data_IF_926006758809
#
_entry.id   IF_926006758809
#
_cell.length_a   1.000
_cell.length_b   1.000
_cell.length_c   1.000
_cell.angle_alpha   90.00
_cell.angle_beta   90.00
_cell.angle_gamma   90.00
#
_symmetry.space_group_name_H-M   'P 1'
#
loop_
_entity.id
_entity.type
_entity.pdbx_description
1 polymer ?
#
# COMPACT_ATOMS: atom_id res chain seq x y z
N UNK A 1 8.85 -11.86 -30.32
CA UNK A 1 9.02 -12.72 -31.37
C UNK A 1 8.32 -14.01 -31.61
N UNK A 2 8.07 -14.95 -30.54
CA UNK A 2 7.47 -16.07 -30.76
C UNK A 2 5.57 -16.11 -31.09
N UNK A 3 5.30 -15.14 -30.48
CA UNK A 3 4.18 -14.47 -30.74
C UNK A 3 3.65 -14.48 -31.34
N UNK A 4 4.40 -13.87 -32.30
CA UNK A 4 4.62 -12.71 -33.77
C UNK A 4 4.67 -13.73 -34.66
N UNK A 5 5.74 -14.74 -34.55
CA UNK A 5 5.79 -15.51 -35.46
C UNK A 5 4.50 -16.94 -35.64
N UNK A 6 4.13 -17.10 -34.28
CA UNK A 6 2.69 -18.16 -34.54
C UNK A 6 1.85 -17.51 -35.44
N UNK A 7 1.54 -15.86 -35.13
CA UNK A 7 0.30 -15.40 -35.82
C UNK A 7 0.83 -14.81 -37.38
N UNK A 8 1.98 -14.89 -38.02
CA UNK A 8 2.41 -14.57 -39.22
C UNK A 8 2.85 -15.55 -40.08
N UNK A 9 3.02 -17.11 -39.19
CA UNK A 9 4.14 -18.12 -39.92
C UNK A 9 3.73 -18.43 -41.55
N UNK A 10 2.21 -18.20 -41.80
CA UNK A 10 1.58 -18.74 -42.92
C UNK A 10 2.32 -17.62 -44.17
N UNK A 11 1.76 -16.32 -43.57
CA UNK A 11 2.66 -15.11 -44.13
C UNK A 11 3.32 -15.09 -44.70
N UNK A 12 4.35 -15.38 -44.00
CA UNK A 12 5.73 -15.15 -44.17
C UNK A 12 6.43 -16.71 -44.65
N UNK A 13 6.01 -17.96 -44.76
CA UNK A 13 5.68 -18.88 -45.70
C UNK A 13 5.62 -18.51 -47.07
N UNK A 14 4.28 -18.12 -47.15
CA UNK A 14 3.83 -17.73 -48.36
C UNK A 14 4.68 -16.51 -49.37
N UNK A 15 5.36 -15.86 -49.01
CA UNK A 15 6.19 -14.77 -49.34
C UNK A 15 7.36 -15.55 -49.62
N UNK A 16 8.11 -16.19 -48.69
CA UNK A 16 9.19 -16.95 -48.77
C UNK A 16 9.58 -18.14 -50.10
N UNK A 17 7.88 -18.65 -50.61
CA UNK A 17 7.79 -19.12 -51.86
C UNK A 17 7.60 -18.45 -52.80
N UNK A 18 6.84 -17.63 -52.25
CA UNK A 18 6.55 -16.50 -54.12
C UNK A 18 7.94 -16.15 -54.23
N UNK A 19 9.12 -16.00 -53.74
CA UNK A 19 9.92 -15.33 -54.29
C UNK A 19 10.95 -15.99 -54.32
N UNK A 20 10.60 -17.76 -54.69
CA UNK A 20 11.64 -18.28 -54.86
C UNK A 20 12.94 -19.23 -54.13
N UNK A 21 12.37 -18.55 -53.21
CA UNK A 21 14.05 -18.89 -51.95
C UNK A 21 13.50 -20.06 -51.23
N UNK A 22 12.60 -20.76 -51.45
CA UNK A 22 12.54 -22.16 -50.82
C UNK A 22 12.15 -23.23 -51.62
N UNK A 23 12.01 -24.34 -51.58
CA UNK A 23 11.81 -25.45 -52.40
C UNK A 23 10.55 -26.22 -52.17
N UNK A 24 10.38 -27.60 -52.62
CA UNK A 24 8.89 -28.84 -51.77
C UNK A 24 9.07 -28.79 -50.49
N UNK A 25 9.66 -28.88 -49.56
CA UNK A 25 9.95 -29.22 -48.13
C UNK A 25 9.00 -28.37 -47.48
N UNK A 26 9.23 -26.68 -47.81
CA UNK A 26 8.29 -26.13 -47.45
C UNK A 26 6.85 -26.16 -46.34
N UNK A 27 5.62 -26.38 -47.10
CA UNK A 27 4.79 -27.02 -46.44
C UNK A 27 4.75 -27.59 -44.99
N UNK A 28 5.27 -28.42 -44.94
CA UNK A 28 5.93 -29.69 -43.58
C UNK A 28 6.87 -28.65 -42.48
N UNK A 29 7.56 -28.03 -43.23
CA UNK A 29 8.55 -27.07 -41.97
C UNK A 29 7.58 -25.84 -41.45
N UNK A 30 6.51 -25.54 -42.30
CA UNK A 30 6.20 -24.11 -41.74
C UNK A 30 5.12 -24.85 -40.42
N UNK A 31 4.10 -25.55 -41.23
CA UNK A 31 3.20 -26.41 -40.46
C UNK A 31 3.90 -27.32 -39.08
N UNK A 32 5.15 -27.63 -38.79
CA UNK A 32 6.01 -27.97 -37.66
C UNK A 32 6.08 -26.32 -37.02
N UNK A 33 6.97 -25.74 -37.32
CA UNK A 33 6.73 -24.28 -37.18
C UNK A 33 5.86 -23.72 -36.38
N UNK A 34 4.82 -23.33 -37.41
CA UNK A 34 3.31 -23.03 -36.69
C UNK A 34 2.84 -23.95 -35.16
N UNK A 35 3.09 -25.03 -35.61
CA UNK A 35 2.91 -25.87 -33.61
C UNK A 35 3.43 -25.49 -33.08
N UNK A 36 5.17 -25.51 -33.15
CA UNK A 36 5.90 -24.95 -32.09
C UNK A 36 5.77 -23.75 -31.51
N UNK A 37 5.44 -23.24 -32.55
CA UNK A 37 5.12 -21.74 -32.11
C UNK A 37 3.94 -21.44 -30.97
N UNK A 38 2.99 -22.30 -31.69
CA UNK A 38 1.76 -21.70 -30.68
C UNK A 38 1.67 -22.83 -29.62
N UNK A 39 2.76 -24.02 -29.45
CA UNK A 39 2.73 -24.66 -27.92
C UNK A 39 3.81 -23.47 -26.93
N UNK A 40 4.27 -22.64 -27.54
CA UNK A 40 5.18 -22.17 -27.16
C UNK A 40 4.96 -20.87 -26.74
N UNK A 41 3.84 -20.07 -27.51
CA UNK A 41 2.68 -18.98 -27.35
C UNK A 41 1.87 -19.47 -25.75
N UNK A 42 1.47 -21.27 -25.61
CA UNK A 42 0.82 -21.51 -24.63
C UNK A 42 1.07 -21.35 -23.60
N UNK A 43 2.93 -21.85 -23.53
CA UNK A 43 3.52 -21.78 -22.47
C UNK A 43 4.00 -20.84 -22.18
N UNK A 44 4.35 -19.56 -22.59
CA UNK A 44 4.48 -18.12 -22.56
C UNK A 44 3.16 -17.38 -21.74
N UNK A 45 1.82 -18.03 -22.65
CA UNK A 45 0.86 -17.95 -21.15
C UNK A 45 0.91 -18.06 -19.51
N UNK A 46 1.21 -18.97 -19.78
CA UNK A 46 1.77 -19.39 -17.81
C UNK A 46 2.82 -19.20 -17.06
N UNK A 47 3.77 -19.17 -18.03
CA UNK A 47 5.15 -18.44 -17.56
C UNK A 47 5.64 -17.36 -18.64
N UNK A 48 5.65 -16.51 -18.04
CA UNK A 48 5.41 -15.16 -19.20
C UNK A 48 7.00 -15.08 -18.77
N UNK A 49 7.70 -15.01 -17.65
CA UNK A 49 9.16 -14.30 -17.27
C UNK A 49 9.66 -16.15 -16.66
N UNK A 50 11.01 -16.06 -17.50
CA UNK A 50 11.63 -17.23 -17.12
C UNK A 50 12.73 -16.95 -16.12
N UNK A 51 12.15 -16.49 -14.56
CA UNK A 51 13.09 -15.81 -13.60
C UNK A 51 13.56 -17.64 -12.87
N UNK A 52 14.93 -17.42 -13.59
CA UNK A 52 15.30 -18.86 -12.19
C UNK A 52 15.70 -18.41 -10.94
N UNK A 53 15.84 -17.16 -10.30
CA UNK A 53 15.98 -16.85 -9.03
C UNK A 53 14.59 -16.51 -8.30
N UNK A 54 14.61 -17.24 -7.07
CA UNK A 54 13.48 -17.10 -6.43
C UNK A 54 13.61 -15.96 -5.24
N UNK A 55 13.53 -14.78 -6.25
CA UNK A 55 13.97 -13.18 -5.86
C UNK A 55 12.91 -12.59 -4.97
N UNK A 56 11.26 -12.81 -4.72
CA UNK A 56 10.10 -12.62 -4.67
C UNK A 56 9.37 -14.09 -4.01
N UNK A 57 8.31 -13.11 -3.26
CA UNK A 57 6.96 -13.57 -2.73
C UNK A 57 6.31 -14.18 -4.10
N UNK A 58 5.50 -15.40 -4.06
CA UNK A 58 4.22 -16.13 -5.08
C UNK A 58 3.67 -15.09 -5.30
N UNK A 59 3.12 -14.10 -4.84
CA UNK A 59 2.17 -12.47 -5.07
C UNK A 59 2.99 -11.56 -6.03
N UNK A 60 4.42 -11.90 -5.75
CA UNK A 60 5.13 -10.43 -6.22
C UNK A 60 5.46 -11.07 -7.52
N UNK A 61 5.80 -12.64 -7.88
CA UNK A 61 5.67 -13.10 -8.76
C UNK A 61 4.62 -13.48 -9.90
N UNK A 62 3.40 -13.44 -9.53
CA UNK A 62 2.31 -13.74 -10.59
C UNK A 62 1.70 -12.10 -10.38
N UNK A 63 2.25 -11.20 -10.12
CA UNK A 63 2.40 -9.65 -10.62
C UNK A 63 3.29 -9.39 -11.18
N UNK A 64 4.61 -9.86 -11.83
CA UNK A 64 5.41 -9.19 -12.11
C UNK A 64 4.89 -10.55 -13.87
N UNK A 65 4.54 -11.47 -13.68
CA UNK A 65 4.25 -12.32 -14.69
C UNK A 65 2.68 -11.75 -15.39
N UNK A 66 1.88 -10.94 -14.97
CA UNK A 66 0.91 -10.37 -15.39
C UNK A 66 1.22 -9.31 -16.01
N UNK A 67 2.03 -8.63 -15.51
CA UNK A 67 3.30 -7.15 -15.85
C UNK A 67 3.78 -7.56 -17.74
N UNK A 68 4.59 -8.72 -17.56
CA UNK A 68 5.12 -9.03 -18.75
C UNK A 68 4.40 -9.28 -19.95
N UNK A 69 3.26 -10.11 -19.62
CA UNK A 69 1.38 -10.43 -20.27
C UNK A 69 1.29 -9.39 -21.04
N UNK A 70 0.96 -8.57 -20.01
CA UNK A 70 0.81 -6.99 -20.62
C UNK A 70 1.55 -5.98 -21.42
N UNK A 71 2.66 -6.22 -21.12
CA UNK A 71 4.01 -6.13 -21.92
C UNK A 71 4.20 -6.55 -23.82
N UNK A 72 3.94 -7.77 -23.41
CA UNK A 72 3.93 -8.73 -24.67
C UNK A 72 2.61 -8.18 -25.16
N UNK A 73 1.15 -8.17 -25.16
CA UNK A 73 0.04 -7.71 -25.36
C UNK A 73 0.38 -6.64 -26.26
N UNK A 74 0.90 -5.74 -25.47
CA UNK A 74 1.30 -4.36 -26.44
C UNK A 74 2.28 -4.04 -27.66
N UNK A 75 3.20 -5.11 -27.17
CA UNK A 75 4.46 -4.96 -28.21
C UNK A 75 4.07 -5.95 -29.28
N UNK A 76 3.28 -6.79 -29.05
CA UNK A 76 2.58 -7.96 -30.28
C UNK A 76 1.30 -7.20 -30.82
N UNK A 77 0.53 -6.68 -30.53
CA UNK A 77 -0.51 -5.56 -30.79
C UNK A 77 0.04 -4.46 -32.04
N UNK A 78 0.96 -3.48 -31.67
CA UNK A 78 1.79 -2.91 -32.63
C UNK A 78 2.60 -3.06 -33.56
N UNK A 79 3.03 -3.96 -33.60
CA UNK A 79 4.23 -4.97 -34.47
C UNK A 79 2.96 -5.76 -35.39
N UNK A 80 2.23 -6.04 -34.59
CA UNK A 80 0.95 -7.07 -35.72
C UNK A 80 0.32 -5.60 -36.67
N UNK A 81 0.05 -4.77 -36.01
CA UNK A 81 -0.79 -3.47 -36.92
C UNK A 81 0.14 -2.88 -38.02
N UNK A 82 1.18 -2.56 -37.83
CA UNK A 82 2.78 -2.08 -38.65
C UNK A 82 2.36 -3.66 -40.17
N UNK A 83 3.13 -4.66 -39.53
CA UNK A 83 2.75 -5.66 -40.33
C UNK A 83 1.68 -6.02 -41.46
N UNK A 84 0.11 -6.12 -40.81
CA UNK A 84 -0.43 -6.10 -41.51
C UNK A 84 -0.93 -4.82 -42.76
N UNK A 85 -0.57 -3.27 -42.33
CA UNK A 85 -0.15 -2.27 -43.36
C UNK A 85 1.03 -2.17 -44.25
N UNK A 86 2.06 -3.14 -43.89
CA UNK A 86 2.86 -3.75 -45.05
C UNK A 86 2.39 -4.36 -45.81
N UNK A 87 1.87 -5.20 -45.33
CA UNK A 87 1.55 -6.90 -45.97
C UNK A 87 0.17 -6.09 -47.21
N UNK A 88 -0.42 -5.26 -46.57
CA UNK A 88 -1.68 -5.01 -47.22
C UNK A 88 -1.07 -3.82 -48.35
N UNK A 89 0.18 -2.89 -48.17
CA UNK A 89 0.66 -1.72 -49.24
C UNK A 89 1.01 -2.26 -50.00
N UNK A 90 2.17 -3.48 -49.55
CA UNK A 90 3.07 -4.39 -51.02
C UNK A 90 1.94 -5.58 -51.84
N UNK A 91 0.97 -5.63 -51.62
CA UNK A 91 -0.18 -6.87 -52.12
C UNK A 91 1.01 -8.35 -52.12
N UNK A 92 1.64 -8.45 -50.92
CA UNK A 92 1.69 -9.81 -50.98
C UNK A 92 1.10 -10.75 -51.04
N UNK A 93 1.06 -11.95 -51.44
CA UNK A 93 0.29 -13.40 -51.37
C UNK A 93 0.04 -13.55 -49.88
N UNK A 94 -1.25 -13.45 -49.48
CA UNK A 94 -1.98 -14.52 -48.18
C UNK A 94 -1.74 -15.43 -47.92
N UNK A 95 -1.50 -16.58 -49.13
CA UNK A 95 -1.69 -17.87 -48.68
C UNK A 95 -1.06 -18.42 -50.28
N UNK A 96 -0.85 -19.68 -50.42
CA UNK A 96 -0.32 -20.30 -51.47
C UNK A 96 -1.38 -21.36 -51.67
N UNK A 97 -1.38 -21.76 -50.71
CA UNK A 97 -2.56 -23.26 -51.18
C UNK A 97 -3.79 -23.35 -50.60
N UNK A 98 -4.33 -22.75 -49.93
CA UNK A 98 -5.43 -22.64 -49.35
C UNK A 98 -6.70 -22.93 -49.86
N UNK A 99 -6.90 -22.45 -50.90
CA UNK A 99 -8.38 -22.86 -52.07
C UNK A 99 -9.38 -21.85 -51.41
N UNK A 100 -9.09 -20.77 -50.51
CA UNK A 100 -9.95 -20.08 -49.60
C UNK A 100 -9.53 -18.91 -50.62
N UNK A 101 -10.98 -17.97 -50.78
CA UNK A 101 -10.92 -16.39 -50.97
C UNK A 101 -10.32 -15.74 -50.09
N UNK A 102 -9.47 -15.05 -50.77
CA UNK A 102 -8.58 -13.37 -49.84
C UNK A 102 -8.88 -12.87 -49.04
N UNK A 103 -10.50 -12.67 -49.10
CA UNK A 103 -10.79 -11.94 -47.84
C UNK A 103 -11.56 -13.15 -46.97
N UNK A 104 -11.66 -14.38 -47.03
CA UNK A 104 -11.70 -15.67 -45.93
C UNK A 104 -10.34 -15.59 -45.03
N UNK A 105 -8.85 -15.51 -46.11
CA UNK A 105 -7.60 -15.93 -45.41
C UNK A 105 -7.20 -14.35 -44.32
N UNK A 106 -7.64 -13.52 -44.87
CA UNK A 106 -8.06 -12.24 -43.65
C UNK A 106 -8.61 -12.16 -42.52
N UNK A 107 -10.03 -13.01 -42.71
CA UNK A 107 -10.63 -13.18 -41.78
C UNK A 107 -10.40 -13.96 -40.40
N UNK A 108 -9.30 -15.14 -41.37
CA UNK A 108 -9.02 -16.18 -40.60
C UNK A 108 -7.65 -15.46 -39.67
N UNK A 109 -6.83 -14.92 -40.02
CA UNK A 109 -5.78 -14.07 -39.52
C UNK A 109 -5.93 -13.48 -38.34
N UNK A 110 -7.08 -12.50 -38.70
CA UNK A 110 -7.71 -11.47 -37.75
C UNK A 110 -8.45 -12.22 -36.75
N UNK A 111 -8.84 -13.27 -36.70
CA UNK A 111 -9.53 -14.06 -35.70
C UNK A 111 -8.70 -14.14 -34.82
N UNK A 112 -7.94 -14.94 -35.46
CA UNK A 112 -6.49 -15.77 -34.20
C UNK A 112 -5.69 -14.60 -33.65
N UNK A 113 -5.52 -13.53 -34.51
CA UNK A 113 -5.28 -12.50 -33.55
C UNK A 113 -5.73 -12.11 -32.66
N UNK A 114 -6.98 -11.75 -32.96
CA UNK A 114 -7.90 -11.12 -31.65
C UNK A 114 -8.02 -12.40 -30.92
N UNK A 115 -7.86 -13.46 -30.91
CA UNK A 115 -7.89 -14.50 -29.84
C UNK A 115 -6.64 -14.53 -29.18
N UNK A 116 -5.36 -14.70 -29.51
CA UNK A 116 -3.94 -14.69 -28.95
C UNK A 116 -4.10 -13.50 -28.17
N UNK A 117 -4.37 -11.82 -28.80
CA UNK A 117 -4.10 -10.49 -27.57
C UNK A 117 -5.48 -11.14 -26.86
N UNK A 118 -6.34 -11.22 -27.34
CA UNK A 118 -7.18 -11.21 -26.48
C UNK A 118 -7.09 -11.91 -24.39
N UNK A 119 -6.31 -13.40 -25.22
CA UNK A 119 -6.20 -14.22 -24.03
C UNK A 119 -4.78 -13.82 -23.21
N UNK A 120 -3.84 -12.85 -24.09
CA UNK A 120 -2.76 -12.27 -23.19
C UNK A 120 -3.06 -11.38 -22.26
N UNK A 121 -3.88 -10.73 -23.06
CA UNK A 121 -4.27 -9.55 -21.89
C UNK A 121 -5.05 -9.71 -20.77
N UNK A 122 -6.16 -10.41 -20.63
CA UNK A 122 -7.15 -10.95 -19.94
C UNK A 122 -6.26 -11.65 -18.65
N UNK A 123 -5.61 -12.76 -19.40
CA UNK A 123 -4.70 -13.19 -18.49
C UNK A 123 -3.36 -12.08 -17.63
N UNK A 124 -3.00 -11.28 -18.38
CA UNK A 124 -1.96 -10.27 -17.87
C UNK A 124 -3.03 -9.40 -16.91
N UNK A 125 -3.97 -8.63 -17.33
CA UNK A 125 -4.80 -7.73 -16.65
C UNK A 125 -5.26 -8.39 -15.45
N UNK A 126 -5.89 -9.61 -15.55
CA UNK A 126 -6.51 -10.16 -14.11
C UNK A 126 -5.45 -11.02 -13.25
N UNK A 127 -4.26 -11.30 -13.46
CA UNK A 127 -3.00 -11.15 -12.58
C UNK A 127 -3.03 -9.98 -12.02
N UNK A 128 -2.41 -8.71 -12.67
CA UNK A 128 -2.58 -7.61 -11.93
C UNK A 128 -3.39 -7.28 -11.10
N UNK A 129 -4.67 -7.35 -11.33
CA UNK A 129 -5.64 -6.55 -10.61
C UNK A 129 -6.15 -7.16 -9.83
N UNK A 130 -5.66 -8.80 -9.30
CA UNK A 130 -5.88 -9.86 -8.10
C UNK A 130 -4.80 -9.51 -7.27
N UNK A 131 -3.22 -9.00 -7.80
CA UNK A 131 -2.09 -9.06 -6.87
C UNK A 131 -1.19 -8.41 -6.13
N UNK A 132 -2.02 -6.63 -7.27
CA UNK A 132 -1.34 -5.69 -6.90
C UNK A 132 -2.01 -4.77 -6.38
N UNK A 133 -1.58 -4.54 -4.86
CA UNK A 133 -1.65 -3.41 -3.72
C UNK A 133 -1.49 -2.23 -4.43
N UNK A 134 -0.30 -1.39 -4.90
CA UNK A 134 -0.30 0.01 -5.09
C UNK A 134 -1.01 0.41 -6.24
N UNK A 135 -1.57 -0.32 -7.04
CA UNK A 135 -3.31 -0.01 -8.12
C UNK A 135 -3.81 0.89 -7.43
N UNK A 136 -4.16 0.18 -6.48
CA UNK A 136 -5.92 1.44 -5.86
C UNK A 136 -7.06 0.89 -6.77
N UNK A 137 -8.06 0.99 -6.02
CA UNK A 137 -9.38 0.94 -6.84
C UNK A 137 -9.62 2.26 -7.75
N UNK A 138 -8.94 3.63 -7.80
CA UNK A 138 -8.96 4.35 -9.01
C UNK A 138 -8.99 3.43 -10.60
N UNK A 139 -7.03 2.98 -10.41
CA UNK A 139 -6.84 2.84 -11.09
C UNK A 139 -7.40 1.56 -12.30
N UNK A 140 -8.15 1.03 -10.83
CA UNK A 140 -8.74 -0.52 -11.37
C UNK A 140 -10.27 -0.19 -12.26
N UNK A 141 -10.84 1.00 -11.56
CA UNK A 141 -11.98 1.67 -12.46
C UNK A 141 -11.84 2.37 -13.57
N UNK A 142 -10.66 3.04 -14.14
CA UNK A 142 -10.32 3.87 -14.94
C UNK A 142 -9.69 3.14 -15.99
N UNK A 143 -9.07 1.63 -15.52
CA UNK A 143 -8.67 0.96 -16.53
C UNK A 143 -10.21 0.19 -17.24
N UNK A 144 -10.83 -0.46 -16.42
CA UNK A 144 -11.94 -0.96 -17.04
C UNK A 144 -13.32 0.35 -17.66
N UNK A 145 -13.11 1.90 -17.15
CA UNK A 145 -13.86 2.59 -18.16
C UNK A 145 -13.04 2.72 -19.41
N UNK A 146 -11.66 2.99 -19.70
CA UNK A 146 -10.96 3.43 -20.47
C UNK A 146 -10.92 2.52 -21.56
N UNK A 147 -11.19 1.26 -21.11
CA UNK A 147 -10.62 -0.38 -21.89
C UNK A 147 -11.67 -0.02 -23.56
N UNK A 148 -12.70 0.50 -23.47
CA UNK A 148 -13.75 0.82 -24.74
C UNK A 148 -13.43 1.75 -25.50
N UNK A 149 -12.28 2.94 -25.05
CA UNK A 149 -11.87 3.85 -25.91
C UNK A 149 -10.58 3.61 -26.38
N UNK A 150 -10.24 3.00 -27.34
CA UNK A 150 -8.87 3.13 -27.78
C UNK A 150 -7.23 3.68 -27.18
N UNK A 151 -7.15 4.73 -27.67
CA UNK A 151 -6.58 6.05 -27.06
C UNK A 151 -6.11 5.97 -25.81
N UNK A 152 -7.77 5.89 -25.04
CA UNK A 152 -7.53 6.19 -23.30
C UNK A 152 -6.91 5.03 -22.48
N UNK A 153 -7.38 3.84 -23.45
CA UNK A 153 -7.00 2.38 -23.04
C UNK A 153 -5.58 2.22 -22.82
N UNK A 154 -4.68 3.09 -24.02
CA UNK A 154 -3.26 2.88 -23.85
C UNK A 154 -2.70 3.72 -23.09
N UNK A 155 -3.54 4.55 -22.90
CA UNK A 155 -2.80 5.63 -21.87
C UNK A 155 -2.93 4.62 -20.03
N UNK A 156 -4.57 4.26 -19.71
CA UNK A 156 -4.10 3.63 -19.15
C UNK A 156 -3.43 2.30 -18.55
N UNK A 157 -3.38 1.23 -19.36
CA UNK A 157 -2.54 0.38 -19.78
C UNK A 157 -1.68 0.79 -19.28
N UNK A 158 -0.47 1.75 -19.71
CA UNK A 158 0.57 2.84 -19.41
C UNK A 158 0.83 3.12 -18.33
N UNK A 159 -0.07 3.39 -17.75
CA UNK A 159 -0.01 3.96 -16.29
C UNK A 159 0.06 2.82 -15.45
N UNK A 160 -0.90 1.41 -15.92
CA UNK A 160 -1.44 0.23 -14.88
C UNK A 160 0.03 -0.21 -15.00
N UNK A 161 0.45 -0.39 -15.97
CA UNK A 161 1.99 -1.67 -16.22
C UNK A 161 2.87 -0.72 -15.15
N UNK A 162 3.31 0.77 -15.35
CA UNK A 162 4.18 1.69 -14.59
C UNK A 162 4.07 1.68 -13.28
N UNK A 163 2.75 1.64 -12.50
CA UNK A 163 2.56 1.28 -11.24
C UNK A 163 3.03 0.03 -10.95
N UNK A 164 2.42 -0.77 -11.51
CA UNK A 164 2.68 -2.67 -11.04
C UNK A 164 4.39 -2.47 -11.18
N UNK A 165 4.50 -2.41 -12.05
CA UNK A 165 6.27 -2.54 -12.16
C UNK A 165 7.34 -1.91 -11.12
N UNK A 166 6.58 -0.78 -10.84
CA UNK A 166 7.37 0.31 -9.31
C UNK A 166 7.06 -0.76 -8.21
N UNK A 167 5.81 -1.73 -8.00
CA UNK A 167 5.71 -2.31 -6.76
C UNK A 167 6.40 -3.43 -6.89
N UNK A 168 6.71 -4.13 -8.17
CA UNK A 168 7.36 -5.21 -8.41
C UNK A 168 9.09 -5.18 -7.60
N UNK A 169 9.61 -3.64 -8.53
CA UNK A 169 10.94 -3.43 -8.19
C UNK A 169 11.01 -3.16 -6.40
N UNK A 170 10.05 -2.34 -5.81
CA UNK A 170 10.30 -1.80 -4.56
C UNK A 170 9.92 -3.34 -3.59
N UNK A 171 9.17 -4.23 -3.75
CA UNK A 171 8.84 -5.30 -3.38
C UNK A 171 10.11 -6.39 -3.42
N UNK A 172 10.59 -6.71 -4.72
CA UNK A 172 11.79 -7.48 -4.50
C UNK A 172 12.85 -7.09 -4.07
N UNK A 173 13.46 -5.54 -3.53
CA UNK A 173 14.35 -4.73 -2.97
C UNK A 173 14.25 -5.26 -1.71
N UNK A 174 13.15 -4.96 -1.09
CA UNK A 174 12.71 -5.31 0.18
C UNK A 174 12.79 -6.29 0.42
N UNK A 175 12.56 -7.86 -0.28
CA UNK A 175 12.34 -8.47 -0.05
C UNK A 175 14.03 -9.00 0.35
N UNK A 176 15.10 -8.56 -0.43
CA UNK A 176 16.37 -8.81 -0.46
C UNK A 176 17.38 -7.99 0.44
N UNK A 177 16.57 -7.05 0.97
CA UNK A 177 17.06 -6.20 2.01
C UNK A 177 16.62 -7.43 3.49
N UNK A 178 15.41 -7.33 3.27
CA UNK A 178 15.33 -8.69 4.44
C UNK A 178 15.86 -9.85 4.41
N UNK A 179 16.31 -10.24 3.11
CA UNK A 179 17.20 -11.93 3.35
C UNK A 179 18.28 -11.30 4.03
N UNK A 180 18.91 -10.50 3.76
CA UNK A 180 20.81 -9.63 4.10
C UNK A 180 20.91 -9.37 5.31
N UNK A 181 19.42 -8.90 5.94
CA UNK A 181 20.04 -8.73 7.45
C UNK A 181 18.80 -9.69 8.32
N UNK A 182 18.63 -10.57 8.13
CA UNK A 182 17.59 -11.78 8.67
C UNK A 182 18.41 -12.48 9.87
N UNK A 183 19.69 -12.20 9.80
CA UNK A 183 20.31 -13.06 10.75
C UNK A 183 21.04 -12.01 12.01
N UNK A 184 20.40 -10.93 11.91
CA UNK A 184 20.77 -9.34 12.44
C UNK A 184 19.96 -9.11 13.47
N UNK A 185 18.71 -9.61 13.05
CA UNK A 185 17.46 -9.59 14.10
C UNK A 185 17.34 -8.36 14.54
N UNK A 186 17.73 -6.81 13.43
CA UNK A 186 17.70 -5.75 13.88
C UNK A 186 16.61 -5.11 15.06
N UNK A 187 15.55 -5.33 14.76
CA UNK A 187 14.26 -5.12 15.44
C UNK A 187 14.26 -5.88 16.95
N UNK A 188 15.36 -7.13 17.34
CA UNK A 188 15.08 -8.02 18.62
C UNK A 188 15.08 -6.85 19.76
N UNK A 189 14.68 -5.97 20.29
CA UNK A 189 14.84 -5.55 21.49
C UNK A 189 14.75 -6.07 23.10
N UNK A 190 15.04 -5.73 23.62
CA UNK A 190 14.93 -6.33 24.85
C UNK A 190 13.76 -6.77 26.08
N UNK A 191 12.66 -5.49 25.84
CA UNK A 191 11.42 -5.24 25.97
C UNK A 191 10.30 -5.32 24.93
N UNK A 192 9.39 -6.31 24.54
CA UNK A 192 9.02 -5.90 23.49
C UNK A 192 7.85 -4.99 23.38
N UNK A 193 7.48 -4.99 21.46
CA UNK A 193 6.76 -3.41 21.50
C UNK A 193 5.30 -3.75 21.35
N UNK A 194 4.97 -2.99 22.15
CA UNK A 194 3.24 -2.72 22.35
C UNK A 194 2.94 -1.45 21.23
N UNK A 195 2.31 -1.97 20.40
CA UNK A 195 1.66 -0.93 19.31
C UNK A 195 0.45 -0.42 20.07
N UNK A 196 0.03 0.89 20.10
CA UNK A 196 -1.17 1.66 20.18
C UNK A 196 -1.80 2.23 19.36
N UNK A 197 -2.99 2.14 18.84
CA UNK A 197 -3.84 2.80 18.04
C UNK A 197 -4.58 4.19 18.57
N UNK A 198 -5.00 4.83 17.59
CA UNK A 198 -5.64 5.77 17.96
C UNK A 198 -7.12 6.18 17.28
N UNK A 199 -7.38 7.11 17.68
CA UNK A 199 -9.31 6.86 17.70
C UNK A 199 -9.52 6.65 16.10
N UNK A 200 -10.91 6.28 16.21
CA UNK A 200 -11.72 5.44 15.20
C UNK A 200 -11.68 3.91 14.29
N UNK A 201 -10.23 3.76 14.57
CA UNK A 201 -9.84 2.09 14.35
C UNK A 201 -9.39 1.64 15.21
N UNK A 202 -9.84 -0.09 14.89
CA UNK A 202 -9.07 -0.81 16.16
C UNK A 202 -8.37 -1.38 15.51
N UNK A 203 -7.58 -2.65 16.27
CA UNK A 203 -6.93 -3.87 15.96
C UNK A 203 -7.90 -4.95 16.00
N UNK A 204 -8.18 -4.58 14.18
CA UNK A 204 -9.62 -5.84 14.32
C UNK A 204 -8.77 -7.29 13.96
N UNK A 205 -8.73 -8.59 14.17
CA UNK A 205 -8.69 -9.62 13.72
C UNK A 205 -8.47 -10.14 11.86
N UNK A 206 -9.38 -8.97 11.01
CA UNK A 206 -8.77 -8.95 9.72
C UNK A 206 -8.55 -7.99 9.19
N UNK A 207 -8.47 -6.88 9.89
CA UNK A 207 -8.31 -5.36 9.49
C UNK A 207 -6.67 -4.84 10.36
N UNK A 208 -6.25 -5.00 9.72
CA UNK A 208 -5.10 -4.25 10.65
C UNK A 208 -4.64 -2.85 10.64
N UNK A 209 -4.54 -2.29 11.72
CA UNK A 209 -4.65 -0.60 11.64
C UNK A 209 -3.15 -0.18 11.44
N UNK A 210 -2.11 -1.12 11.94
CA UNK A 210 -0.71 -0.63 11.33
C UNK A 210 -0.37 -0.89 9.79
N UNK A 211 -1.41 -1.49 8.97
CA UNK A 211 -0.94 -1.63 7.28
C UNK A 211 -0.04 -3.04 7.20
N UNK A 212 0.84 -2.61 6.87
CA UNK A 212 2.22 -3.80 6.47
C UNK A 212 3.60 -3.74 7.62
N UNK A 213 3.45 -2.53 8.58
CA UNK A 213 4.15 -2.08 9.71
C UNK A 213 4.89 -3.35 10.48
N UNK A 214 3.45 -4.31 11.02
CA UNK A 214 3.92 -5.24 12.04
C UNK A 214 4.39 -6.26 11.11
N UNK A 215 3.98 -6.48 10.19
CA UNK A 215 4.73 -8.12 9.49
C UNK A 215 6.30 -7.72 9.02
N UNK A 216 6.75 -6.47 9.09
CA UNK A 216 7.92 -6.17 8.50
C UNK A 216 9.06 -5.90 9.61
N UNK A 217 7.95 -5.27 11.19
CA UNK A 217 8.47 -5.58 12.73
C UNK A 217 8.92 -6.86 12.62
N UNK A 218 8.54 -7.99 12.66
CA UNK A 218 8.50 -9.46 13.27
C UNK A 218 9.48 -10.38 12.18
N UNK A 219 9.29 -9.51 10.58
CA UNK A 219 10.68 -10.42 10.31
C UNK A 219 11.40 -9.72 10.50
N UNK A 220 12.19 -9.13 11.05
CA UNK A 220 13.16 -8.30 11.20
C UNK A 220 13.66 -8.57 12.76
N UNK A 221 12.70 -9.59 13.41
CA UNK A 221 13.31 -10.34 15.03
C UNK A 221 12.14 -9.28 16.35
N UNK A 222 11.36 -8.67 15.82
CA UNK A 222 10.47 -8.01 17.08
C UNK A 222 9.37 -8.75 17.46
N UNK A 223 9.32 -8.72 18.99
CA UNK A 223 8.31 -9.41 19.41
C UNK A 223 7.12 -8.39 19.60
N UNK A 224 5.98 -8.78 19.04
CA UNK A 224 4.62 -7.70 18.75
C UNK A 224 3.28 -7.90 19.85
N UNK A 225 3.04 -6.91 20.67
CA UNK A 225 1.71 -6.77 21.11
C UNK A 225 1.16 -5.82 20.30
N UNK A 226 -0.77 -5.88 20.94
CA UNK A 226 -1.42 -4.56 20.78
C UNK A 226 -2.04 -3.96 21.90
N UNK A 227 -2.48 -3.04 22.00
CA UNK A 227 -3.06 -1.89 23.16
C UNK A 227 -4.75 -2.52 23.61
N UNK A 228 -5.06 -2.65 22.08
CA UNK A 228 -6.55 -3.32 22.11
C UNK A 228 -7.85 -2.54 22.80
N UNK A 229 -7.39 -1.22 23.04
CA UNK A 229 -7.92 -0.35 24.16
C UNK A 229 -9.66 -0.04 23.16
N UNK A 230 -10.73 0.82 23.66
CA UNK A 230 -11.39 1.13 23.03
C UNK A 230 -10.80 2.42 22.11
N UNK A 231 -11.43 2.39 20.91
CA UNK A 231 -11.16 3.69 19.87
C UNK A 231 -11.65 4.47 20.24
N UNK A 232 -12.86 4.74 20.54
CA UNK A 232 -13.94 5.83 20.58
C UNK A 232 -14.22 5.69 22.27
N UNK A 233 -12.99 6.55 22.84
CA UNK A 233 -13.57 6.50 24.46
C UNK A 233 -12.64 7.71 25.29
N UNK A 234 -12.71 8.33 26.02
CA UNK A 234 -11.57 9.20 26.65
C UNK A 234 -10.55 8.76 26.71
N UNK A 235 -9.96 9.79 27.19
CA UNK A 235 -7.93 9.22 27.28
C UNK A 235 -8.02 8.57 28.51
N UNK A 236 -8.68 8.98 29.92
CA UNK A 236 -8.89 8.71 31.23
C UNK A 236 -8.87 7.22 30.77
N UNK A 237 -10.10 7.09 30.20
CA UNK A 237 -10.82 5.43 30.33
C UNK A 237 -9.74 4.35 29.42
N UNK A 238 -9.07 4.92 28.20
CA UNK A 238 -8.52 4.09 27.24
C UNK A 238 -7.21 3.97 28.10
N UNK A 239 -6.41 4.93 28.45
CA UNK A 239 -5.67 4.66 29.70
C UNK A 239 -5.38 3.57 31.03
N UNK A 240 -7.21 3.70 31.67
CA UNK A 240 -6.84 2.56 32.55
C UNK A 240 -6.76 1.04 31.96
N UNK A 241 -7.36 1.15 30.47
CA UNK A 241 -7.65 -0.01 29.74
C UNK A 241 -5.65 -0.28 29.39
N UNK A 242 -5.68 0.19 29.02
CA UNK A 242 -4.31 0.19 28.45
C UNK A 242 -3.31 -0.25 28.91
N UNK A 243 -3.60 0.15 30.74
CA UNK A 243 -2.76 0.16 31.83
C UNK A 243 -2.94 -1.36 32.54
N UNK A 244 -4.33 -1.61 32.30
CA UNK A 244 -4.44 -3.23 32.74
C UNK A 244 -3.68 -4.23 31.46
N UNK A 245 -3.85 -4.07 29.81
CA UNK A 245 -3.04 -4.77 29.21
C UNK A 245 -1.40 -4.80 29.07
N UNK A 246 -0.91 -3.63 29.91
CA UNK A 246 0.67 -3.35 29.79
C UNK A 246 0.31 -4.29 30.92
N UNK A 247 0.03 -4.77 31.81
CA UNK A 247 0.57 -5.38 33.24
C UNK A 247 0.24 -7.22 32.46
N UNK A 248 -1.07 -7.45 32.26
CA UNK A 248 -1.33 -8.62 31.20
C UNK A 248 -0.36 -9.11 30.12
N UNK A 249 0.74 -8.14 29.19
CA UNK A 249 1.52 -8.51 28.57
C UNK A 249 3.06 -8.59 29.49
N UNK A 250 3.08 -7.86 30.47
CA UNK A 250 4.17 -8.21 31.19
C UNK A 250 4.35 -9.84 31.94
N UNK A 251 2.72 -10.05 32.73
CA UNK A 251 2.81 -11.63 33.01
C UNK A 251 2.62 -12.28 31.35
N UNK A 252 2.34 -12.43 30.52
CA UNK A 252 2.12 -13.48 29.73
C UNK A 252 3.34 -13.66 29.06
N UNK A 253 4.08 -12.29 28.85
CA UNK A 253 6.06 -12.55 28.05
C UNK A 253 6.79 -12.64 29.28
N UNK A 254 6.42 -12.79 30.41
CA UNK A 254 7.51 -13.07 31.52
C UNK A 254 8.72 -11.72 31.30
N UNK A 255 8.45 -10.73 30.87
CA UNK A 255 9.38 -9.56 30.50
C UNK A 255 8.94 -8.33 31.91
N UNK A 256 10.09 -7.53 32.21
CA UNK A 256 9.84 -6.53 32.89
C UNK A 256 8.93 -5.48 32.49
N UNK A 257 9.55 -4.70 31.51
CA UNK A 257 8.69 -3.67 30.43
C UNK A 257 8.05 -3.83 29.38
N UNK A 258 7.78 -2.86 28.60
CA UNK A 258 7.10 -2.83 26.88
C UNK A 258 7.61 -1.55 26.96
N UNK A 259 8.17 -1.14 25.43
CA UNK A 259 8.24 -0.16 24.52
C UNK A 259 7.01 0.10 24.03
N UNK A 260 6.81 1.14 24.21
CA UNK A 260 5.08 1.64 23.21
C UNK A 260 5.68 2.37 22.17
N UNK A 261 4.93 2.22 21.29
CA UNK A 261 4.63 3.28 19.88
C UNK A 261 3.23 2.58 19.66
N UNK A 262 3.22 4.45 19.93
CA UNK A 262 1.62 4.85 19.85
C UNK A 262 1.24 6.08 18.92
N UNK A 263 0.13 5.84 17.97
CA UNK A 263 -0.17 7.03 17.00
C UNK A 263 -0.91 7.58 17.40
N UNK A 264 -1.30 8.71 17.15
CA UNK A 264 -2.61 9.82 17.27
C UNK A 264 -3.08 10.42 18.91
N UNK A 265 -4.20 10.11 19.06
CA UNK A 265 -4.87 9.80 20.24
C UNK A 265 -4.24 9.04 21.26
N UNK A 266 -3.64 7.42 20.79
CA UNK A 266 -2.99 6.61 21.31
C UNK A 266 -2.23 6.76 22.49
N UNK A 267 -1.20 8.31 21.72
CA UNK A 267 0.11 8.57 22.69
C UNK A 267 -0.42 9.58 23.51
N UNK A 268 -1.74 9.88 23.92
CA UNK A 268 -2.35 10.56 24.97
C UNK A 268 -2.69 9.71 25.52
N UNK A 269 -3.38 8.54 25.50
CA UNK A 269 -3.84 7.85 26.22
C UNK A 269 -2.74 6.62 27.26
N UNK A 270 -1.64 6.61 26.53
CA UNK A 270 -0.35 5.82 26.55
C UNK A 270 0.34 7.16 27.88
N UNK A 271 0.07 8.31 27.90
CA UNK A 271 0.84 8.94 28.43
C UNK A 271 -0.22 9.32 29.66
N UNK A 272 -1.42 8.76 29.66
CA UNK A 272 -2.39 8.75 30.66
C UNK A 272 -2.04 8.01 31.17
N UNK A 273 -1.71 6.16 30.83
CA UNK A 273 -1.82 5.22 31.55
C UNK A 273 -0.29 5.05 32.54
N UNK A 274 0.57 5.76 31.84
CA UNK A 274 2.17 5.48 32.51
C UNK A 274 2.03 6.85 33.39
N UNK A 275 1.27 8.28 33.47
CA UNK A 275 1.68 9.20 34.76
C UNK A 275 0.25 9.30 35.43
N UNK A 276 -1.12 8.52 35.45
CA UNK A 276 -2.03 8.56 36.08
C UNK A 276 -2.54 7.45 36.66
N UNK A 277 -2.46 5.87 35.77
CA UNK A 277 -2.77 4.83 36.18
C UNK A 277 -1.98 3.71 36.60
N UNK A 278 -0.45 4.61 36.88
CA UNK A 278 0.81 3.48 37.59
C UNK A 278 0.98 2.46 36.45
N UNK A 279 1.09 2.79 34.84
CA UNK A 279 1.99 1.78 34.33
C UNK A 279 3.42 2.31 34.18
N UNK A 280 3.66 3.29 34.83
CA UNK A 280 5.25 3.47 34.67
C UNK A 280 6.58 2.52 35.22
N UNK A 281 6.16 1.60 36.21
CA UNK A 281 7.11 0.60 36.35
C UNK A 281 7.13 -0.13 35.30
N UNK A 282 6.01 -0.40 34.17
CA UNK A 282 5.92 -1.83 33.48
C UNK A 282 6.41 -1.19 31.96
N UNK A 283 6.91 0.41 31.88
CA UNK A 283 7.04 1.29 30.45
C UNK A 283 8.36 1.48 30.47
N UNK A 284 9.43 0.79 29.41
CA UNK A 284 10.71 1.54 29.19
C UNK A 284 10.68 2.71 28.64
N UNK A 285 9.69 2.35 27.02
CA UNK A 285 10.15 3.76 26.81
C UNK A 285 8.26 4.07 25.97
N UNK A 286 8.36 5.11 25.46
CA UNK A 286 6.97 5.97 25.04
C UNK A 286 7.63 6.61 23.28
N UNK A 287 7.44 6.12 22.26
CA UNK A 287 7.62 6.94 20.72
C UNK A 287 6.21 7.39 20.90
N UNK A 288 5.65 8.21 20.82
CA UNK A 288 4.39 9.05 20.05
C UNK A 288 4.46 9.11 18.85
N UNK A 289 3.77 8.84 17.93
CA UNK A 289 3.33 9.29 16.39
C UNK A 289 2.44 9.76 15.96
N UNK A 290 2.67 11.03 15.38
CA UNK A 290 1.79 12.48 15.52
C UNK A 290 0.50 12.36 15.84
N UNK A 291 1.44 12.62 17.21
CA UNK A 291 0.18 12.46 18.67
C UNK A 291 -0.57 13.89 18.66
N UNK A 292 -1.33 14.31 18.90
CA UNK A 292 -1.35 15.63 19.05
C UNK A 292 -1.57 16.43 20.46
N UNK A 293 -0.44 16.45 21.36
CA UNK A 293 0.24 16.45 22.39
C UNK A 293 -0.38 17.98 23.00
N UNK A 294 -0.50 18.79 22.34
CA UNK A 294 -1.11 20.32 22.50
C UNK A 294 -2.30 20.28 21.82
N UNK A 295 -3.22 19.30 21.36
CA UNK A 295 -4.26 19.64 20.90
C UNK A 295 -4.37 19.62 19.66
N UNK A 296 -5.77 20.27 19.28
CA UNK A 296 -6.23 21.04 17.91
C UNK A 296 -6.95 22.15 18.11
N UNK A 297 -6.43 23.39 18.02
CA UNK A 297 -7.10 24.34 17.77
C UNK A 297 -8.84 24.62 17.07
N UNK A 298 -8.78 24.06 16.02
CA UNK A 298 -9.14 23.58 14.97
C UNK A 298 -10.36 22.87 15.46
N UNK A 299 -9.95 21.85 16.06
CA UNK A 299 -11.23 21.01 16.81
C UNK A 299 -12.23 21.95 17.89
N UNK A 300 -11.16 22.71 18.92
CA UNK A 300 -11.79 23.83 19.65
C UNK A 300 -12.88 24.52 19.02
N UNK A 301 -12.56 25.35 17.82
CA UNK A 301 -13.14 26.26 17.06
C UNK A 301 -14.97 24.97 16.41
N UNK A 302 -14.00 23.71 15.87
CA UNK A 302 -15.29 23.21 15.44
C UNK A 302 -16.40 22.78 16.59
N UNK A 303 -16.13 22.81 17.33
CA UNK A 303 -17.12 22.52 18.63
C UNK A 303 -17.36 23.67 19.11
N UNK A 304 -17.12 24.51 19.15
CA UNK A 304 -17.92 25.78 19.61
C UNK A 304 -18.53 26.68 18.71
N UNK A 305 -18.95 25.96 17.06
CA UNK A 305 -19.00 26.54 16.30
C UNK A 305 -20.55 25.72 15.93
N UNK A 306 -20.39 24.59 16.00
CA UNK A 306 -21.70 23.31 15.40
C UNK A 306 -22.39 22.90 15.95
N UNK A 307 -24.12 23.38 16.51
CA UNK A 307 -25.14 23.26 17.16
C UNK A 307 -24.78 21.29 17.32
N UNK A 308 -25.17 21.68 18.99
CA UNK A 308 -24.90 19.99 19.89
C UNK A 308 -25.99 19.40 19.12
N UNK A 309 -26.85 19.59 18.28
CA UNK A 309 -28.17 18.70 17.94
C UNK A 309 -27.57 17.84 16.63
N UNK A 310 -26.56 18.88 15.33
CA UNK A 310 -25.43 18.10 14.21
C UNK A 310 -24.32 17.52 14.87
N UNK A 311 -23.53 17.76 16.09
CA UNK A 311 -22.50 17.03 16.86
C UNK A 311 -23.09 15.27 17.08
N UNK A 312 -24.51 15.61 17.93
CA UNK A 312 -25.19 14.17 18.42
C UNK A 312 -25.68 13.64 17.56
N UNK A 313 -26.32 14.12 16.37
CA UNK A 313 -26.27 13.05 15.10
C UNK A 313 -25.17 12.07 14.68
N UNK A 314 -24.17 13.10 14.47
CA UNK A 314 -22.94 12.67 14.08
C UNK A 314 -22.15 11.40 14.96
N UNK A 315 -22.49 11.59 15.96
CA UNK A 315 -22.05 10.51 17.70
C UNK A 315 -23.12 9.98 17.20
N UNK A 316 -24.30 9.78 17.06
CA UNK A 316 -25.41 8.35 17.11
C UNK A 316 -24.56 7.28 16.34
N UNK A 317 -24.46 8.15 14.91
CA UNK A 317 -24.15 7.45 13.50
C UNK A 317 -22.60 6.73 14.12
N UNK A 318 -21.50 7.30 14.03
CA UNK A 318 -20.31 7.10 14.68
C UNK A 318 -19.88 5.79 15.66
N UNK A 319 -20.90 6.20 16.91
CA UNK A 319 -21.05 5.46 17.83
C UNK A 319 -21.75 3.59 17.67
N UNK A 320 -23.03 3.84 16.63
CA UNK A 320 -23.32 3.00 16.32
C UNK A 320 -22.24 2.09 15.53
N UNK A 321 -22.03 2.71 14.40
CA UNK A 321 -20.91 2.07 13.33
C UNK A 321 -19.65 1.29 14.17
N UNK A 322 -18.89 1.73 15.70
CA UNK A 322 -18.30 1.59 16.37
C UNK A 322 -18.33 0.51 17.04
N UNK A 323 -19.82 0.44 17.26
CA UNK A 323 -20.37 -0.85 18.36
C UNK A 323 -20.47 -2.20 17.29
N UNK A 324 -20.68 -1.64 16.12
CA UNK A 324 -20.92 -3.48 14.95
C UNK A 324 -19.37 -3.53 14.76
N UNK A 325 -18.54 -2.72 14.97
CA UNK A 325 -16.93 -2.76 14.38
C UNK A 325 -16.41 -3.26 15.98
N UNK A 326 -17.27 -3.69 17.37
CA UNK A 326 -16.71 -4.57 18.15
C UNK A 326 -16.26 -3.45 19.78
N UNK A 327 -16.71 -1.92 19.51
CA UNK A 327 -16.46 -2.09 20.71
C UNK A 327 -17.41 -1.62 21.46
N UNK A 328 -17.21 -1.71 22.75
CA UNK A 328 -18.50 -2.18 23.67
C UNK A 328 -19.27 -1.09 23.82
N UNK A 329 -18.51 0.34 23.91
CA UNK A 329 -19.19 1.74 24.29
C UNK A 329 -18.74 2.50 24.06
N UNK A 330 -18.66 3.06 22.67
CA UNK A 330 -17.97 4.44 22.32
C UNK A 330 -18.43 5.43 23.01
N UNK A 331 -18.24 6.11 22.85
CA UNK A 331 -18.31 7.81 23.03
C UNK A 331 -17.55 8.44 21.94
N UNK A 332 -17.70 8.71 21.10
CA UNK A 332 -16.81 9.67 19.90
C UNK A 332 -16.98 10.92 20.41
N UNK A 333 -18.07 11.90 20.89
CA UNK A 333 -17.68 13.22 21.66
C UNK A 333 -16.91 13.56 22.16
N UNK A 334 -16.65 12.11 23.11
CA UNK A 334 -15.65 12.65 24.75
C UNK A 334 -14.76 12.16 24.17
N UNK A 335 -14.08 11.28 22.91
CA UNK A 335 -13.24 11.42 22.10
C UNK A 335 -12.77 12.40 21.47
N UNK A 336 -13.19 13.01 20.68
CA UNK A 336 -13.28 14.43 20.09
C UNK A 336 -12.66 15.26 21.07
N UNK A 337 -13.56 15.95 22.19
CA UNK A 337 -13.35 16.71 23.28
C UNK A 337 -11.90 16.28 23.73
N UNK A 338 -11.28 15.48 23.99
CA UNK A 338 -10.23 15.38 24.60
C UNK A 338 -8.86 15.26 23.72
N UNK A 339 -9.21 15.37 22.13
CA UNK A 339 -8.52 15.85 21.21
C UNK A 339 -8.51 17.57 20.92
N UNK A 340 -9.27 18.45 21.87
CA UNK A 340 -9.28 19.86 21.79
C UNK A 340 -7.89 20.70 22.43
N UNK A 341 -7.07 21.87 21.70
CA UNK A 341 -6.37 22.08 22.64
C UNK A 341 -6.59 22.63 23.94
N UNK A 342 -8.12 23.02 24.25
CA UNK A 342 -8.08 23.74 25.45
C UNK A 342 -8.02 21.95 26.57
N UNK A 343 -8.30 21.16 26.09
CA UNK A 343 -8.56 19.72 26.91
C UNK A 343 -6.68 18.80 26.78
N UNK A 344 -6.03 19.35 25.51
CA UNK A 344 -4.55 18.81 25.98
C UNK A 344 -3.97 19.46 27.33
N UNK A 345 -4.35 21.26 26.99
CA UNK A 345 -3.82 22.24 28.12
C UNK A 345 -4.20 21.26 29.69
N UNK A 346 -4.86 21.33 29.87
CA UNK A 346 -5.38 20.86 31.04
C UNK A 346 -4.86 19.31 31.45
N UNK A 347 -4.75 18.40 30.14
CA UNK A 347 -4.13 17.49 30.47
C UNK A 347 -2.43 17.19 30.75
N UNK A 348 -1.68 17.74 29.98
CA UNK A 348 -0.45 18.63 30.12
C UNK A 348 0.55 19.07 31.71
N UNK A 349 -1.02 19.59 32.14
CA UNK A 349 -0.68 20.47 33.80
C UNK A 349 -0.64 18.57 34.79
N UNK A 350 -1.75 18.43 34.03
CA UNK A 350 -1.49 16.95 35.08
C UNK A 350 -1.12 15.86 34.67
N UNK A 351 -0.01 15.76 33.92
CA UNK A 351 -0.23 14.49 33.47
C UNK A 351 1.72 14.56 33.18
N UNK A 352 2.27 14.72 34.52
CA UNK A 352 4.19 14.36 34.34
C UNK A 352 4.78 13.92 34.08
N UNK A 353 5.52 14.22 32.98
CA UNK A 353 6.36 12.74 33.08
C UNK A 353 7.35 11.73 33.17
N UNK A 354 6.98 10.48 33.49
CA UNK A 354 7.75 9.69 34.95
C UNK A 354 9.07 9.49 34.12
N UNK A 355 10.11 10.14 34.97
CA UNK A 355 11.74 9.93 35.10
C UNK A 355 12.43 8.79 34.84
N UNK A 356 11.75 7.63 34.92
CA UNK A 356 12.35 6.47 34.62
C UNK A 356 11.66 5.72 33.18
N UNK A 357 10.89 6.33 32.51
CA UNK A 357 10.44 6.39 31.06
C UNK A 357 11.29 7.25 30.02
N UNK A 358 11.38 6.30 28.79
CA UNK A 358 12.24 7.29 27.36
C UNK A 358 10.88 7.60 27.06
N UNK A 359 10.74 9.48 26.81
CA UNK A 359 10.09 9.96 25.52
C UNK A 359 10.80 10.32 24.70
N UNK A 360 10.16 9.96 22.99
CA UNK A 360 10.56 10.47 22.21
C UNK A 360 8.76 10.82 21.55
N UNK A 361 9.08 11.32 20.19
CA UNK A 361 7.76 11.80 19.44
C UNK A 361 8.68 11.82 18.22
N UNK A 362 7.14 11.96 17.49
CA UNK A 362 7.40 11.73 15.52
C UNK A 362 6.42 12.45 15.29
N UNK A 363 6.90 13.36 13.65
CA UNK A 363 5.60 13.99 13.53
C UNK A 363 6.01 14.17 11.48
N UNK A 364 5.36 13.90 10.84
CA UNK A 364 5.00 14.55 9.89
C UNK A 364 4.02 15.38 9.54
N UNK A 365 3.83 16.07 7.93
CA UNK A 365 3.47 16.49 7.31
C UNK A 365 3.29 16.79 5.78
N UNK A 366 2.42 16.58 5.34
CA UNK A 366 1.14 17.34 4.32
C UNK A 366 1.81 18.25 3.59
N UNK A 367 2.19 18.42 2.05
CA UNK A 367 2.45 19.13 1.24
C UNK A 367 1.45 19.78 0.53
N UNK A 368 0.74 19.61 0.59
CA UNK A 368 -1.02 20.28 0.06
C UNK A 368 -1.90 19.08 0.54
N UNK A 369 -3.15 19.90 0.27
CA UNK A 369 -4.87 19.50 0.16
C UNK A 369 -4.73 18.01 -0.68
N UNK A 370 -4.08 17.91 -1.87
CA UNK A 370 -4.05 16.67 -2.67
C UNK A 370 -2.76 15.43 -2.13
N UNK A 371 -2.35 15.75 -1.16
CA UNK A 371 -1.44 14.50 -0.53
C UNK A 371 -2.02 13.83 -0.08
N UNK A 372 -3.18 14.06 0.71
CA UNK A 372 -3.85 12.91 1.64
C UNK A 372 -5.02 12.49 1.02
N UNK A 373 -5.54 11.52 1.25
CA UNK A 373 -6.26 10.70 0.71
C UNK A 373 -7.49 11.37 2.03
N UNK A 374 -9.04 10.95 1.23
CA UNK A 374 -10.30 11.69 2.35
C UNK A 374 -10.30 10.97 3.48
N UNK A 375 -10.56 11.68 4.53
CA UNK A 375 -10.68 13.11 4.71
C UNK A 375 -9.47 13.63 4.89
N UNK A 376 -8.27 13.97 5.04
CA UNK A 376 -7.68 14.54 5.19
C UNK A 376 -7.11 15.82 4.28
N UNK A 377 -7.83 15.27 2.85
CA UNK A 377 -7.03 16.46 1.79
C UNK A 377 -8.33 17.11 2.41
N UNK A 378 -9.46 17.37 2.87
CA UNK A 378 -10.86 18.19 3.22
C UNK A 378 -10.09 19.44 4.67
N UNK A 379 -9.83 18.18 5.45
CA UNK A 379 -8.91 18.69 6.65
C UNK A 379 -8.09 19.73 6.97
N UNK A 380 -6.74 19.21 5.82
CA UNK A 380 -6.00 19.65 5.49
C UNK A 380 -5.56 21.85 5.91
N UNK A 381 -6.79 21.96 4.87
CA UNK A 381 -6.53 23.10 4.65
C UNK A 381 -7.07 24.11 6.16
N UNK A 382 -8.56 23.61 6.56
CA UNK A 382 -8.97 24.09 7.56
C UNK A 382 -7.87 23.98 9.02
N UNK A 383 -7.12 22.90 8.98
CA UNK A 383 -6.31 22.55 10.24
C UNK A 383 -4.66 23.34 10.16
N UNK A 384 -4.43 23.74 8.57
CA UNK A 384 -3.52 24.81 8.03
C UNK A 384 -3.93 26.17 8.30
N UNK A 385 -5.20 26.53 8.11
CA UNK A 385 -5.17 28.01 8.72
C UNK A 385 -5.26 28.46 10.26
N UNK A 386 -5.56 27.35 11.20
CA UNK A 386 -5.53 27.35 12.92
C UNK A 386 -4.49 27.09 13.05
N UNK A 387 -4.15 25.76 12.57
CA UNK A 387 -2.32 25.25 13.50
C UNK A 387 -1.73 24.86 12.50
N UNK A 388 -1.41 25.34 11.50
CA UNK A 388 -0.53 25.64 10.76
C UNK A 388 0.48 24.49 9.70
N UNK A 389 1.34 24.11 9.84
CA UNK A 389 1.82 22.63 9.03
C UNK A 389 1.30 21.76 9.77
N UNK A 390 1.07 21.06 8.86
CA UNK A 390 -0.25 19.88 9.48
C UNK A 390 0.30 18.33 8.54
N UNK A 391 -0.25 17.21 9.49
CA UNK A 391 -0.63 15.68 8.52
C UNK A 391 -1.87 15.56 8.15
N UNK A 392 -2.23 16.68 8.09
CA UNK A 392 -4.03 16.51 7.38
C UNK A 392 -5.07 16.42 8.69
N UNK A 393 -4.59 16.49 9.76
CA UNK A 393 -5.33 16.44 11.40
C UNK A 393 -4.85 17.07 12.68
N UNK A 394 -3.12 16.92 12.26
CA UNK A 394 -2.83 17.30 13.28
C UNK A 394 -1.40 18.16 13.32
N UNK A 395 -1.13 19.15 13.78
CA UNK A 395 0.30 20.22 13.58
C UNK A 395 1.49 19.95 14.01
N UNK A 396 2.52 19.99 13.24
CA UNK A 396 3.85 20.05 13.68
C UNK A 396 4.03 20.51 14.97
N UNK A 397 3.77 21.24 15.44
CA UNK A 397 3.79 21.97 16.97
C UNK A 397 3.47 21.09 18.00
N UNK A 398 2.08 20.55 17.64
CA UNK A 398 1.22 19.73 18.77
C UNK A 398 1.95 18.06 18.30
N UNK A 399 2.42 17.93 17.57
CA UNK A 399 3.41 16.89 17.64
C UNK A 399 4.66 16.57 18.73
N UNK A 400 5.21 17.73 18.85
CA UNK A 400 6.46 17.42 19.77
C UNK A 400 6.41 17.06 21.13
N UNK A 401 7.11 16.41 21.49
CA UNK A 401 6.91 16.14 23.44
C UNK A 401 8.35 15.15 23.28
N UNK A 402 8.66 15.09 24.68
CA UNK A 402 9.65 14.18 24.98
C UNK A 402 11.24 14.87 24.89
N UNK A 403 12.44 13.85 24.71
CA UNK A 403 13.24 14.44 24.88
C UNK A 403 14.27 14.42 23.49
N UNK A 404 13.25 13.55 22.29
CA UNK A 404 13.98 13.35 20.84
C UNK A 404 12.28 13.39 19.87
N UNK A 405 12.67 14.58 18.81
CA UNK A 405 11.44 14.48 18.01
C UNK A 405 12.18 14.58 16.41
N UNK A 406 11.91 13.21 16.23
CA UNK A 406 11.83 13.10 14.61
C UNK A 406 10.82 13.83 13.63
N UNK A 407 11.42 14.67 12.73
CA UNK A 407 10.48 15.17 11.88
C UNK A 407 10.61 14.66 10.58
N UNK A 408 9.40 14.12 9.81
CA UNK A 408 9.31 13.46 8.54
C UNK A 408 8.87 13.83 7.64
N UNK A 409 9.68 14.11 6.14
CA UNK A 409 8.78 15.20 5.58
C UNK A 409 9.61 14.22 3.59
N UNK A 410 8.65 14.58 3.25
CA UNK A 410 9.08 14.10 1.40
C UNK A 410 9.55 15.68 0.62
N UNK A 411 10.60 15.65 -0.18
CA UNK A 411 10.91 16.86 -0.79
C UNK A 411 9.49 17.19 -2.02
N UNK A 412 8.71 16.03 -2.59
CA UNK A 412 7.76 16.48 -3.30
C UNK A 412 6.53 17.51 -2.75
N UNK A 413 5.31 17.49 -3.76
CA UNK A 413 4.50 17.72 -3.38
C UNK A 413 3.53 17.26 -2.74
N UNK A 414 3.38 15.72 -2.29
CA UNK A 414 3.09 14.97 -1.76
C UNK A 414 3.18 15.22 0.18
N UNK A 415 4.32 15.41 0.73
CA UNK A 415 4.38 14.74 2.20
C UNK A 415 3.70 13.64 2.53
N UNK A 416 3.93 13.37 4.08
CA UNK A 416 3.85 12.08 4.56
C UNK A 416 2.04 12.59 5.30
N UNK A 417 1.17 12.28 5.21
CA UNK A 417 -0.40 12.21 5.88
C UNK A 417 0.02 11.63 7.26
N UNK A 418 -1.32 11.82 8.10
CA UNK A 418 -1.65 11.22 9.36
C UNK A 418 -1.89 9.48 9.27
N UNK A 419 -2.44 9.10 7.91
CA UNK A 419 -2.97 8.02 7.81
C UNK A 419 -1.62 7.23 6.93
N UNK A 420 -0.78 7.79 6.29
CA UNK A 420 0.70 7.32 5.60
C UNK A 420 1.35 6.67 6.81
N UNK A 421 1.29 7.48 7.96
CA UNK A 421 1.98 7.50 9.24
C UNK A 421 1.98 5.46 9.81
N UNK A 422 0.65 5.17 9.65
CA UNK A 422 0.28 3.45 10.01
C UNK A 422 0.68 2.72 8.89
N UNK A 423 0.78 3.24 7.67
CA UNK A 423 0.61 2.08 6.69
C UNK A 423 -1.03 2.24 6.36
N UNK A 424 -1.72 3.22 6.34
CA UNK A 424 -3.16 2.61 6.11
C UNK A 424 -3.74 2.49 4.96
N UNK A 425 -3.40 3.11 3.88
CA UNK A 425 -3.85 2.49 2.65
C UNK A 425 -2.70 1.75 1.84
N UNK A 426 -1.58 1.32 2.46
CA UNK A 426 -0.45 0.76 1.91
C UNK A 426 0.17 1.17 0.72
N UNK A 427 0.43 2.26 0.31
CA UNK A 427 1.11 3.32 -0.54
C UNK A 427 2.46 2.56 -0.53
N UNK A 428 3.31 2.90 -1.08
CA UNK A 428 4.75 3.15 -1.76
C UNK A 428 4.72 4.83 -2.15
N UNK A 429 5.57 5.66 -1.14
CA UNK A 429 5.67 6.81 -0.98
C UNK A 429 7.09 6.87 -1.41
N UNK A 430 7.13 7.85 -2.76
CA UNK A 430 7.93 7.84 -3.57
C UNK A 430 9.19 9.03 -2.75
N UNK A 431 10.23 8.39 -2.18
CA UNK A 431 11.74 9.24 -1.92
C UNK A 431 11.25 8.49 -0.06
N UNK A 432 10.67 7.85 0.69
CA UNK A 432 10.23 7.49 2.21
C UNK A 432 9.71 5.99 2.07
N UNK A 433 9.97 5.39 3.10
CA UNK A 433 9.77 3.63 3.01
C UNK A 433 9.47 3.88 4.35
N UNK A 434 7.87 3.88 4.90
CA UNK A 434 7.35 3.44 6.12
C UNK A 434 7.64 2.91 6.98
N UNK A 435 7.94 0.89 6.21
CA UNK A 435 8.23 -0.13 6.95
C UNK A 435 9.40 0.16 7.45
N UNK A 436 10.73 0.62 6.59
CA UNK A 436 12.20 0.65 6.51
C UNK A 436 12.06 1.91 8.46
N UNK A 437 11.57 2.84 7.98
CA UNK A 437 11.44 3.96 9.38
C UNK A 437 11.23 3.19 10.20
N UNK A 438 10.15 2.23 10.36
CA UNK A 438 9.74 1.57 11.56
C UNK A 438 10.92 0.63 11.93
N UNK A 439 11.64 -0.01 11.16
CA UNK A 439 12.44 -0.80 11.44
C UNK A 439 13.80 -0.05 11.84
N UNK A 440 13.76 0.70 11.59
CA UNK A 440 15.54 1.67 11.91
C UNK A 440 14.81 2.61 13.53
N UNK A 441 13.73 2.94 13.47
CA UNK A 441 12.85 3.48 14.83
C UNK A 441 13.08 2.27 15.71
N UNK A 442 13.05 1.08 15.49
CA UNK A 442 13.20 -0.31 16.64
C UNK A 442 14.28 -0.69 16.71
N UNK A 443 15.06 -0.62 15.81
CA UNK A 443 17.05 -0.75 15.61
C UNK A 443 17.31 0.26 17.10
N UNK A 444 16.79 2.09 16.97
CA UNK A 444 17.50 2.81 17.85
C UNK A 444 16.90 2.52 18.73
N UNK A 445 15.80 1.84 19.40
CA UNK A 445 15.42 1.88 20.72
C UNK A 445 16.51 0.20 21.22
N UNK A 446 16.33 -0.69 20.29
CA UNK A 446 17.63 -1.81 20.92
C UNK A 446 18.69 -1.16 20.82
N UNK A 447 19.43 -0.09 20.14
CA UNK A 447 20.63 0.42 20.32
C UNK A 447 20.86 1.20 21.83
N UNK A 448 19.62 1.64 22.01
CA UNK A 448 19.71 2.17 23.35
C UNK A 448 19.33 1.26 24.52
N UNK A 449 19.36 0.30 24.58
CA UNK A 449 19.34 -0.90 25.47
C UNK A 449 18.12 -1.07 25.70
N UNK A 450 16.79 -0.80 25.27
CA UNK A 450 15.49 -0.84 25.52
C UNK A 450 14.61 -2.33 24.83
#
# INVERSE_FOLDING_TARGET
>A
MVVLTALNIRFICANLYYNGQLGVLIPSVCAVTEIVCYILTVYINFFPTLSIKKISTTRNKILEDGIALLQIFLATTVVEIIYCIVVLLTGMPADIDSGFSYPLVWLRHLLLVLLVELILFWNGIVRVYLTSVQLGIKWRVIGIICGWIPIAQLYALYRIIRITSNEVIYENEKYLLNQIRAENQECHTRYPILLVHGVFFRDFRFFNYWGRIPAELKRNGATLFYGCQQSAASVAKCGEELTERIKQIVEESGCEKVNIIAHSKGGLDSRYAISACGAAPYVASLTTVNTPHRGCIFADYLLDKIPDAVCNKVAVKYNAALTFAGDPNPDFMEAVQDLTASSCARLNETLPDDSQVYYQSVGSKMNGAFSGRFPLNMSYPMVKHFDGANDGLVSVDSMKWGSNFIYLTVPDSRGISHGDMIDLNRENISGFDMREFYVKLVHDLKEMGF
#
